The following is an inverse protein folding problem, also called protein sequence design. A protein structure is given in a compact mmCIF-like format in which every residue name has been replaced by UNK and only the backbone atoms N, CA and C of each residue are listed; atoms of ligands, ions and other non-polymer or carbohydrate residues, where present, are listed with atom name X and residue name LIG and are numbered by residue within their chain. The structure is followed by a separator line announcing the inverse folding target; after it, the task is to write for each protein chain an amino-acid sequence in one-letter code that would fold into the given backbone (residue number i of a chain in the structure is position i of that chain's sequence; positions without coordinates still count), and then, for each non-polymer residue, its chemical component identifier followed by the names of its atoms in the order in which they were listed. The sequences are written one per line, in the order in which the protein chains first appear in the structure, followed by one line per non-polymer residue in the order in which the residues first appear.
data_IF_743904138672
#
_entry.id   IF_743904138672
#
_cell.length_a   1.000
_cell.length_b   1.000
_cell.length_c   1.000
_cell.angle_alpha   90.00
_cell.angle_beta   90.00
_cell.angle_gamma   90.00
#
_symmetry.space_group_name_H-M   'P 1'
#
loop_
_entity.id
_entity.type
_entity.pdbx_description
1 polymer ?
#
# COMPACT_ATOMS: atom_id res chain seq x y z
N UNK A 1 -8.96 30.52 -5.67
CA UNK A 1 -9.30 28.92 -6.07
C UNK A 1 -8.93 28.48 -4.16
N UNK A 2 -10.08 28.43 -3.58
CA UNK A 2 -9.49 27.03 -2.34
C UNK A 2 -9.41 25.82 -2.54
N UNK A 3 -8.15 25.57 -2.94
CA UNK A 3 -7.80 23.93 -2.32
C UNK A 3 -7.38 23.93 -0.82
N UNK A 4 -8.50 23.07 -0.36
CA UNK A 4 -8.38 22.47 0.98
C UNK A 4 -7.08 21.82 1.02
N UNK A 5 -5.94 21.41 1.80
CA UNK A 5 -4.87 20.70 1.50
C UNK A 5 -5.20 19.46 2.50
N UNK A 6 -6.89 19.45 2.94
CA UNK A 6 -7.47 17.97 3.51
C UNK A 6 -8.19 17.75 2.44
N UNK A 7 -7.97 16.08 2.69
CA UNK A 7 -8.84 14.82 2.31
C UNK A 7 -10.22 15.21 1.90
N UNK A 8 -11.00 16.31 1.76
CA UNK A 8 -12.14 16.04 1.84
C UNK A 8 -13.32 15.58 1.54
N UNK A 9 -12.95 14.72 0.02
CA UNK A 9 -13.73 13.91 -0.45
C UNK A 9 -13.91 12.48 -0.14
N UNK A 10 -14.75 11.89 -0.04
CA UNK A 10 -15.17 10.31 0.50
C UNK A 10 -14.21 9.69 -0.52
N UNK A 11 -14.15 9.93 -1.51
CA UNK A 11 -13.46 9.26 -2.68
C UNK A 11 -11.41 9.46 -2.06
N UNK A 12 -10.85 10.76 -1.32
CA UNK A 12 -9.93 10.56 -1.02
C UNK A 12 -9.64 10.00 0.08
N UNK A 13 -10.64 10.03 0.89
CA UNK A 13 -10.58 9.32 2.27
C UNK A 13 -10.47 8.04 2.32
N UNK A 14 -10.90 7.68 1.55
CA UNK A 14 -10.77 5.97 1.12
C UNK A 14 -9.77 5.59 0.11
N UNK A 15 -9.29 6.78 -0.95
CA UNK A 15 -8.25 6.34 -1.12
C UNK A 15 -6.31 6.28 0.12
N UNK A 16 -6.60 7.21 0.84
CA UNK A 16 -5.64 7.85 2.04
C UNK A 16 -6.22 6.49 2.57
N UNK A 17 -7.13 5.83 3.34
CA UNK A 17 -7.37 4.59 4.10
C UNK A 17 -6.97 3.37 3.79
N UNK A 18 -7.49 2.92 2.21
CA UNK A 18 -6.37 2.00 1.58
C UNK A 18 -5.15 2.03 1.35
N UNK A 19 -4.41 3.33 1.25
CA UNK A 19 -3.10 3.63 1.36
C UNK A 19 -2.63 3.10 2.34
N UNK A 20 -2.57 3.46 3.58
CA UNK A 20 -2.73 3.64 5.13
C UNK A 20 -2.17 2.30 5.41
N UNK A 21 -3.76 1.40 4.89
CA UNK A 21 -3.83 -0.15 5.53
C UNK A 21 -2.61 -0.45 4.50
N UNK A 22 -2.25 -0.42 3.14
CA UNK A 22 -1.27 -1.33 2.62
C UNK A 22 0.24 -0.93 2.91
N UNK A 23 0.17 -0.30 3.56
CA UNK A 23 1.78 0.71 4.11
C UNK A 23 1.78 -0.23 5.61
N UNK A 24 0.74 -0.17 6.72
CA UNK A 24 0.67 -1.13 7.68
C UNK A 24 0.90 -2.46 7.35
N UNK A 25 0.40 -3.28 6.48
CA UNK A 25 0.37 -4.67 6.10
C UNK A 25 1.66 -5.07 5.88
N UNK A 26 2.49 -3.64 4.90
CA UNK A 26 3.84 -4.39 4.09
C UNK A 26 4.62 -4.43 5.92
N UNK A 27 4.44 -3.02 6.67
CA UNK A 27 5.33 -2.95 7.52
C UNK A 27 5.25 -4.16 8.34
N UNK A 28 3.40 -4.30 9.30
CA UNK A 28 3.53 -6.35 9.69
C UNK A 28 4.65 -7.55 9.32
N UNK A 29 5.05 -7.25 7.53
CA UNK A 29 5.33 -8.50 6.80
C UNK A 29 6.59 -8.64 6.52
N UNK A 30 7.17 -7.46 7.41
CA UNK A 30 8.60 -7.22 6.72
C UNK A 30 9.35 -6.73 5.45
N UNK A 31 8.11 -6.22 4.58
CA UNK A 31 8.12 -5.98 3.42
C UNK A 31 8.52 -4.19 2.78
N UNK A 32 9.29 -3.88 2.27
CA UNK A 32 9.06 -2.25 1.85
C UNK A 32 7.85 -1.95 0.44
N UNK A 33 7.58 -0.97 1.57
CA UNK A 33 5.57 -0.43 0.76
C UNK A 33 5.96 -0.08 -0.56
N UNK A 34 7.64 0.68 -0.76
CA UNK A 34 7.72 1.24 -2.34
C UNK A 34 8.15 -0.09 -2.95
N UNK A 35 9.01 -0.96 -2.41
CA UNK A 35 9.16 -2.19 -3.55
C UNK A 35 7.97 -3.02 -3.86
N UNK A 36 7.13 -3.27 -3.00
CA UNK A 36 5.21 -3.64 -3.49
C UNK A 36 4.75 -2.85 -4.64
N UNK A 37 4.96 -1.59 -3.94
CA UNK A 37 4.12 -0.64 -4.96
C UNK A 37 5.10 -1.21 -6.46
N UNK A 38 6.10 -1.00 -6.65
CA UNK A 38 6.88 -1.04 -7.66
C UNK A 38 6.31 -2.27 -8.33
N UNK A 39 6.26 -3.63 -7.93
CA UNK A 39 5.87 -4.54 -8.23
C UNK A 39 4.54 -4.38 -8.74
N UNK A 40 3.70 -3.39 -8.59
CA UNK A 40 2.27 -3.54 -8.72
C UNK A 40 2.08 -2.79 -9.89
N UNK A 41 3.23 -1.46 -10.07
CA UNK A 41 3.11 -0.53 -11.11
C UNK A 41 4.14 -0.93 -12.30
N UNK A 42 5.11 -2.29 -12.30
CA UNK A 42 6.21 -2.81 -13.27
C UNK A 42 6.89 -1.51 -13.25
N UNK A 43 7.62 -0.92 -12.75
CA UNK A 43 8.72 -0.35 -12.51
C UNK A 43 10.31 -1.55 -12.77
N UNK A 44 10.91 -1.00 -13.50
CA UNK A 44 12.08 -1.38 -13.70
C UNK A 44 12.96 -1.92 -12.98
N UNK A 45 13.09 -2.74 -12.62
CA UNK A 45 14.43 -2.79 -11.64
C UNK A 45 14.26 -3.61 -10.27
N UNK A 46 12.62 -3.67 -9.70
CA UNK A 46 12.10 -3.97 -8.97
C UNK A 46 11.63 -5.71 -8.66
N UNK A 47 12.26 -6.07 -7.81
CA UNK A 47 12.13 -7.35 -7.06
C UNK A 47 10.70 -7.76 -7.00
N UNK A 48 9.92 -8.31 -7.77
CA UNK A 48 8.92 -9.55 -7.36
C UNK A 48 8.13 -9.80 -5.77
N UNK A 49 6.82 -9.10 -5.40
CA UNK A 49 6.25 -9.26 -4.49
C UNK A 49 5.31 -10.38 -4.18
N UNK A 50 5.06 -11.25 -3.56
CA UNK A 50 4.09 -11.86 -3.64
C UNK A 50 2.58 -11.38 -2.85
N UNK A 51 1.63 -12.04 -3.38
CA UNK A 51 0.34 -11.07 -2.92
C UNK A 51 0.17 -10.98 -1.43
N UNK A 52 -0.14 -10.00 -0.80
CA UNK A 52 -0.49 -9.38 0.24
C UNK A 52 -1.37 -10.23 1.35
N UNK A 53 -2.55 -10.63 0.52
CA UNK A 53 -3.05 -11.35 1.12
C UNK A 53 -2.95 -12.96 1.19
N UNK A 54 -2.04 -13.88 0.44
CA UNK A 54 -1.41 -14.82 0.29
C UNK A 54 -0.29 -14.84 1.53
N UNK A 55 0.03 -13.56 1.55
CA UNK A 55 1.61 -13.17 2.66
C UNK A 55 0.83 -13.19 4.08
N UNK A 56 0.10 -12.43 4.06
CA UNK A 56 -0.71 -12.50 6.17
C UNK A 56 -1.79 -13.78 5.88
N UNK A 57 -2.56 -14.85 5.05
CA UNK A 57 -2.91 -16.21 5.28
C UNK A 57 -1.46 -16.90 5.88
N UNK A 58 -0.13 -17.02 5.37
CA UNK A 58 1.00 -17.66 6.47
C UNK A 58 1.65 -16.90 6.87
N UNK A 59 1.62 -15.78 7.23
CA UNK A 59 1.83 -14.93 9.04
C UNK A 59 1.32 -15.22 10.22
N UNK A 60 2.21 -16.37 11.10
CA UNK A 60 1.92 -16.76 12.05
C UNK A 60 1.30 -15.29 12.92
N UNK A 61 0.49 -15.64 13.57
CA UNK A 61 -0.12 -14.38 14.89
C UNK A 61 0.57 -14.17 15.72
#
# INVERSE_FOLDING_TARGET
RKISGGTVSEAGKAARDTMLGLLKTCSKLGISYYQFLGDRFAVPGITAVAPLPTLVSLAKA
#
